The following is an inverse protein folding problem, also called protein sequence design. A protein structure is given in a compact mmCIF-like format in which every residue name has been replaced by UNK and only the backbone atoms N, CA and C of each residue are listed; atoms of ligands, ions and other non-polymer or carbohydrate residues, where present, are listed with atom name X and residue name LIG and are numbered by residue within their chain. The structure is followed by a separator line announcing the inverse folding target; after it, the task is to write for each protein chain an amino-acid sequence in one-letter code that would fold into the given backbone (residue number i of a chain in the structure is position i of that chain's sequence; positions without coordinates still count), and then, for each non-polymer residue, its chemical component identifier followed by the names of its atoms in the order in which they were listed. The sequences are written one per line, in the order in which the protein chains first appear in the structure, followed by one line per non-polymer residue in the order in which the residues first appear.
data_IF_560247682538
#
_entry.id   IF_560247682538
#
_cell.length_a   1.000
_cell.length_b   1.000
_cell.length_c   1.000
_cell.angle_alpha   90.00
_cell.angle_beta   90.00
_cell.angle_gamma   90.00
#
_symmetry.space_group_name_H-M   'P 1'
#
loop_
_entity.id
_entity.type
_entity.pdbx_description
1 polymer ?
#
# COMPACT_ATOMS: atom_id res chain seq x y z
N UNK A 1 -17.18 1.47 -3.28
CA UNK A 1 -16.17 0.91 -2.90
C UNK A 1 -15.00 0.95 -3.85
N UNK A 2 -13.91 1.37 -3.43
CA UNK A 2 -12.83 0.68 -4.58
C UNK A 2 -12.21 -0.70 -4.41
N UNK A 3 -12.30 -1.25 -5.84
CA UNK A 3 -12.23 -2.62 -5.74
C UNK A 3 -10.65 -2.65 -5.09
N UNK A 4 -9.77 -4.37 -4.96
CA UNK A 4 -8.56 -4.86 -4.39
C UNK A 4 -7.43 -4.10 -5.83
N UNK A 5 -7.88 -4.65 -6.80
CA UNK A 5 -7.30 -4.11 -7.85
C UNK A 5 -6.83 -2.58 -8.28
N UNK A 6 -8.23 -1.81 -8.25
CA UNK A 6 -7.60 -0.08 -7.61
C UNK A 6 -6.81 0.11 -6.74
N UNK A 7 -6.47 -0.76 -5.62
CA UNK A 7 -5.55 -0.71 -4.46
C UNK A 7 -3.93 -0.58 -4.80
N UNK A 8 -4.21 -1.69 -5.73
CA UNK A 8 -2.73 -2.85 -6.09
C UNK A 8 -2.31 -1.40 -7.37
N UNK A 9 -3.32 -0.93 -8.24
CA UNK A 9 -3.02 -0.40 -8.83
C UNK A 9 -1.89 1.05 -8.77
N UNK A 10 -2.78 1.46 -7.74
CA UNK A 10 -2.07 2.92 -6.99
C UNK A 10 -1.29 2.61 -6.04
N UNK A 11 -0.78 1.27 -5.52
CA UNK A 11 0.39 1.27 -5.05
C UNK A 11 1.51 0.92 -6.04
N UNK A 12 1.35 0.33 -6.86
CA UNK A 12 2.44 -0.15 -8.08
C UNK A 12 3.12 1.02 -8.71
N UNK A 13 2.00 2.52 -9.25
CA UNK A 13 2.10 3.46 -9.32
C UNK A 13 3.17 4.17 -8.90
N UNK A 14 2.56 4.35 -7.17
CA UNK A 14 3.77 4.74 -6.04
C UNK A 14 5.29 3.82 -6.30
N UNK A 15 5.49 2.72 -6.61
CA UNK A 15 6.89 2.13 -6.74
C UNK A 15 7.29 2.52 -8.38
N UNK A 16 6.65 2.86 -9.08
CA UNK A 16 7.03 3.37 -10.09
C UNK A 16 7.73 5.02 -10.23
N UNK A 17 7.15 4.98 -9.52
CA UNK A 17 7.20 6.95 -8.88
C UNK A 17 8.52 6.95 -8.31
N UNK A 18 9.09 6.12 -7.48
CA UNK A 18 9.86 5.91 -6.67
C UNK A 18 11.47 5.07 -7.43
N UNK A 19 10.78 4.98 -8.95
CA UNK A 19 12.14 4.86 -9.69
C UNK A 19 12.61 3.23 -9.57
N UNK A 20 11.47 2.57 -8.60
CA UNK A 20 11.21 0.87 -9.16
C UNK A 20 11.59 0.45 -10.29
N UNK A 21 12.59 -0.71 -10.90
CA UNK A 21 12.67 -1.09 -11.88
C UNK A 21 11.82 -2.42 -12.21
N UNK A 22 11.85 -3.14 -10.53
CA UNK A 22 11.34 -4.14 -10.39
C UNK A 22 10.11 -4.46 -9.26
N UNK A 23 9.01 -4.66 -9.59
CA UNK A 23 7.99 -4.62 -8.54
C UNK A 23 7.07 -6.04 -8.42
N UNK A 24 6.89 -6.63 -7.54
CA UNK A 24 6.93 -8.18 -7.12
C UNK A 24 5.46 -8.10 -6.29
N UNK A 25 4.08 -8.07 -7.09
CA UNK A 25 3.25 -8.59 -6.48
C UNK A 25 2.32 -9.73 -6.15
N UNK A 26 2.24 -10.46 -5.16
CA UNK A 26 1.64 -11.46 -4.76
C UNK A 26 0.52 -11.86 -4.00
N UNK A 27 -0.41 -12.35 -4.07
CA UNK A 27 -1.48 -12.60 -3.20
C UNK A 27 -1.63 -14.27 -2.81
N UNK A 28 -1.39 -14.49 -2.02
CA UNK A 28 -1.38 -16.18 -1.51
C UNK A 28 -2.62 -16.33 -0.42
N UNK A 29 -3.38 -16.70 -0.85
CA UNK A 29 -4.55 -17.86 0.08
C UNK A 29 -4.11 -18.77 0.86
N UNK A 30 -4.47 -18.67 2.39
CA UNK A 30 -4.48 -19.15 3.28
C UNK A 30 -6.19 -19.81 3.95
N UNK A 31 -5.95 -21.44 3.17
CA UNK A 31 -7.44 -21.61 3.31
C UNK A 31 -7.63 -22.53 5.03
N UNK A 32 -6.56 -22.87 5.58
CA UNK A 32 -6.28 -23.35 6.88
C UNK A 32 -6.87 -21.75 7.90
N UNK A 33 -6.09 -20.82 7.87
CA UNK A 33 -6.30 -19.67 8.14
C UNK A 33 -7.38 -18.58 8.31
N UNK A 34 -8.34 -19.19 6.76
CA UNK A 34 -8.99 -17.96 6.08
C UNK A 34 -8.70 -17.02 5.88
N UNK A 35 -7.61 -16.78 5.29
CA UNK A 35 -7.00 -15.38 5.14
C UNK A 35 -6.27 -15.44 3.76
N UNK A 36 -6.23 -14.40 3.51
CA UNK A 36 -5.82 -13.73 2.17
C UNK A 36 -4.67 -13.07 2.52
N UNK A 37 -3.31 -12.90 2.07
CA UNK A 37 -2.44 -12.14 2.17
C UNK A 37 -1.62 -11.41 0.81
N UNK A 38 -2.33 -9.97 0.69
CA UNK A 38 -1.94 -9.01 -0.70
C UNK A 38 -0.64 -8.41 -0.03
N UNK A 39 0.93 -8.91 -1.09
CA UNK A 39 2.38 -8.65 -0.62
C UNK A 39 2.86 -7.84 -1.81
N UNK A 40 2.69 -6.51 -1.76
CA UNK A 40 3.46 -5.70 -2.88
C UNK A 40 5.03 -4.78 -2.50
N UNK A 41 6.20 -5.75 -3.07
CA UNK A 41 7.10 -5.31 -3.03
C UNK A 41 7.81 -4.88 -3.90
N UNK A 42 8.60 -3.78 -3.98
CA UNK A 42 9.65 -2.87 -5.28
C UNK A 42 11.08 -2.51 -4.31
N UNK A 43 11.46 -2.25 -5.51
CA UNK A 43 13.69 -1.82 -5.27
C UNK A 43 13.30 -0.44 -5.58
N UNK A 44 12.51 0.30 -5.40
CA UNK A 44 12.81 1.74 -5.88
C UNK A 44 13.17 2.46 -4.54
N UNK A 45 13.47 4.04 -4.48
CA UNK A 45 14.59 4.79 -3.58
C UNK A 45 13.89 4.61 -2.35
N UNK A 46 12.95 3.64 -1.84
CA UNK A 46 12.26 3.24 -0.56
C UNK A 46 11.33 4.69 0.16
N UNK A 47 10.85 4.48 1.24
CA UNK A 47 10.44 5.53 2.06
C UNK A 47 11.16 5.74 3.38
N UNK A 48 11.59 7.21 3.81
CA UNK A 48 12.66 7.52 4.90
C UNK A 48 11.72 7.51 6.44
N UNK A 49 12.13 6.17 7.42
CA UNK A 49 11.93 6.26 8.24
C UNK A 49 10.75 6.91 8.69
N UNK A 50 10.93 8.56 9.06
CA UNK A 50 10.08 9.40 9.67
C UNK A 50 8.36 9.61 8.85
N UNK A 51 8.66 9.27 7.48
CA UNK A 51 7.91 9.56 6.69
C UNK A 51 6.67 8.07 6.48
N UNK A 52 7.36 6.76 7.18
CA UNK A 52 6.52 5.70 7.17
C UNK A 52 5.33 5.53 8.16
N UNK A 53 5.23 6.44 9.43
CA UNK A 53 4.61 6.64 10.31
C UNK A 53 3.30 7.90 9.59
N UNK A 54 3.72 8.81 8.13
CA UNK A 54 2.78 9.80 7.51
C UNK A 54 2.50 9.09 7.03
N UNK A 55 2.90 8.36 6.12
CA UNK A 55 2.47 7.92 4.65
C UNK A 55 1.32 7.04 5.11
N UNK A 56 0.65 6.55 6.34
CA UNK A 56 -0.67 5.96 6.66
C UNK A 56 -1.57 6.97 6.80
N UNK A 57 -0.97 8.35 7.10
CA UNK A 57 -2.09 9.45 7.69
C UNK A 57 -3.11 9.58 5.97
N UNK A 58 -4.25 9.79 6.27
CA UNK A 58 -5.06 10.37 4.77
C UNK A 58 -4.91 11.68 4.75
N UNK A 59 -4.28 12.74 5.12
CA UNK A 59 -4.08 14.06 4.88
C UNK A 59 -2.62 13.99 4.38
N UNK A 60 -1.77 13.27 4.93
CA UNK A 60 -0.43 13.14 3.91
C UNK A 60 -0.52 13.01 2.80
N UNK A 61 0.19 13.84 2.22
CA UNK A 61 0.81 13.42 0.68
C UNK A 61 2.24 14.04 0.46
N UNK A 62 3.28 13.54 -0.58
CA UNK A 62 4.43 14.51 -0.52
C UNK A 62 3.71 14.87 -2.08
N UNK A 63 2.74 14.51 -2.79
CA UNK A 63 2.63 15.14 -4.17
C UNK A 63 1.33 16.52 -4.15
N UNK A 64 2.13 17.09 -4.93
CA UNK A 64 1.50 18.65 -5.16
C UNK A 64 0.47 19.12 -5.63
N UNK A 65 0.34 18.00 -6.44
CA UNK A 65 -0.90 17.81 -7.97
C UNK A 65 -2.63 17.18 -7.01
N UNK A 66 -2.39 16.89 -5.81
CA UNK A 66 -3.60 16.14 -5.10
C UNK A 66 -3.71 16.76 -3.16
N UNK A 67 -4.78 17.23 -2.64
CA UNK A 67 -4.92 17.78 -1.50
C UNK A 67 -4.70 16.34 -0.58
N UNK A 68 -4.88 15.37 -0.63
CA UNK A 68 -5.11 14.06 -0.02
C UNK A 68 -4.54 12.74 -0.42
N UNK A 69 -3.63 11.88 0.47
CA UNK A 69 -2.85 11.09 0.08
C UNK A 69 -3.64 9.24 0.48
N UNK A 70 -4.85 9.59 0.28
CA UNK A 70 -5.80 8.17 0.26
C UNK A 70 -5.59 6.51 0.20
N UNK A 71 -4.31 6.36 -0.98
CA UNK A 71 -4.00 5.36 -1.28
C UNK A 71 -3.95 4.33 -0.49
N UNK A 72 -2.80 4.45 0.80
CA UNK A 72 -2.44 3.46 1.49
C UNK A 72 -3.13 3.50 2.87
N UNK A 73 -3.92 4.23 3.04
CA UNK A 73 -4.71 5.02 4.43
C UNK A 73 -6.19 3.72 4.23
N UNK A 74 -6.60 3.84 2.95
CA UNK A 74 -7.79 2.99 2.42
C UNK A 74 -7.36 1.83 2.51
N UNK A 75 -6.44 1.38 2.25
CA UNK A 75 -5.96 -0.25 1.93
C UNK A 75 -6.05 -0.72 3.28
N UNK A 76 -5.11 0.41 4.70
CA UNK A 76 -4.71 0.13 5.42
C UNK A 76 -6.29 -0.61 6.65
N UNK A 77 -7.73 0.92 5.70
CA UNK A 77 -8.67 0.64 6.77
C UNK A 77 -9.65 -0.53 6.68
N UNK A 78 -9.19 -0.84 5.04
CA UNK A 78 -10.22 -1.76 4.24
C UNK A 78 -9.51 -3.35 5.57
N UNK A 79 -8.34 -3.44 5.26
CA UNK A 79 -7.91 -4.61 5.84
C UNK A 79 -8.18 -4.43 7.47
N UNK A 80 -8.60 -3.42 8.09
CA UNK A 80 -8.45 -3.67 9.52
C UNK A 80 -10.97 -3.80 9.53
N UNK A 81 -11.07 -2.94 8.65
CA UNK A 81 -12.54 -3.67 8.38
C UNK A 81 -13.30 -4.76 8.30
N UNK A 82 -11.89 -5.82 7.65
CA UNK A 82 -11.79 -7.13 7.45
C UNK A 82 -10.89 -7.63 8.37
N UNK A 83 -11.05 -7.32 9.71
CA UNK A 83 -10.66 -7.91 10.99
C UNK A 83 -9.15 -8.48 10.23
N UNK A 84 -8.83 -7.78 9.73
CA UNK A 84 -7.03 -8.49 9.06
C UNK A 84 -6.00 -7.13 9.55
N UNK A 85 -5.23 -7.34 9.20
CA UNK A 85 -3.90 -6.64 9.40
C UNK A 85 -3.17 -5.13 8.26
N UNK A 86 -2.61 -4.55 7.95
CA UNK A 86 -1.25 -3.66 7.34
C UNK A 86 -0.11 -3.75 8.18
N UNK A 87 0.64 -3.52 7.08
CA UNK A 87 2.05 -3.52 7.61
C UNK A 87 2.85 -3.15 6.46
N UNK A 88 3.77 -2.09 6.56
CA UNK A 88 4.82 -1.29 5.59
C UNK A 88 6.13 -1.30 6.24
N UNK A 89 7.09 -1.95 4.92
CA UNK A 89 8.65 -1.87 5.45
C UNK A 89 9.31 -1.10 4.32
N UNK A 90 10.55 -0.22 4.56
CA UNK A 90 10.99 0.16 3.62
C UNK A 90 12.46 0.21 3.61
#
# INVERSE_FOLDING_TARGET
MKELAEHILDIANNSVRAKATLIEISIVEDLENDLYTLEIKDNGSGIQQEMIEKVCDPFYTSRTTRKVGLGLPLLKMNAEQAEGQFSITS
#
